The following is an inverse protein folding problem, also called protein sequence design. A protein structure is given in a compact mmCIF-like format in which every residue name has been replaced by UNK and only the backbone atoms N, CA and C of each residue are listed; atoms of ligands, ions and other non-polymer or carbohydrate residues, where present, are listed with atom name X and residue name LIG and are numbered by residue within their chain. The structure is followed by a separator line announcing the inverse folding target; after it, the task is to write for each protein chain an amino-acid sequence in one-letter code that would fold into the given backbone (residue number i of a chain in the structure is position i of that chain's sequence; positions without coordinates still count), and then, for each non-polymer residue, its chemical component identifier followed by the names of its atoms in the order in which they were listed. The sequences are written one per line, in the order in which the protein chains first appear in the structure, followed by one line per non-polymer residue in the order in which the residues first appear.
data_IF_493993615522
#
_entry.id   IF_493993615522
#
_cell.length_a   1.000
_cell.length_b   1.000
_cell.length_c   1.000
_cell.angle_alpha   90.00
_cell.angle_beta   90.00
_cell.angle_gamma   90.00
#
_symmetry.space_group_name_H-M   'P 1'
#
loop_
_entity.id
_entity.type
_entity.pdbx_description
1 polymer ?
#
# COMPACT_ATOMS: atom_id res chain seq x y z
N UNK A 1 15.76 7.18 -1.96
CA UNK A 1 15.34 8.67 -1.98
C UNK A 1 13.95 8.26 -3.10
N UNK A 2 12.99 8.72 -2.17
CA UNK A 2 11.82 8.68 -3.05
C UNK A 2 11.58 9.36 -4.35
N UNK A 3 11.23 9.20 -5.57
CA UNK A 3 11.26 10.38 -6.47
C UNK A 3 9.79 10.22 -7.06
N UNK A 4 9.01 10.92 -6.71
CA UNK A 4 7.63 10.65 -6.57
C UNK A 4 7.18 11.86 -8.34
N UNK A 5 7.37 12.28 -8.51
CA UNK A 5 7.92 13.56 -9.48
C UNK A 5 9.15 14.52 -9.79
N UNK A 6 9.02 14.34 -11.21
CA UNK A 6 9.52 15.43 -11.71
C UNK A 6 9.32 16.82 -12.36
N UNK A 7 10.14 18.03 -11.67
CA UNK A 7 9.50 19.15 -11.44
C UNK A 7 9.46 19.18 -12.86
N UNK A 8 8.64 20.28 -13.68
CA UNK A 8 8.11 20.68 -15.00
C UNK A 8 8.91 21.51 -15.89
N UNK A 9 10.10 22.35 -15.05
CA UNK A 9 10.89 23.27 -14.97
C UNK A 9 12.07 23.26 -15.09
N UNK A 10 12.71 22.64 -14.38
CA UNK A 10 14.01 22.26 -14.07
C UNK A 10 14.28 20.49 -14.55
N UNK A 11 13.39 19.75 -14.42
CA UNK A 11 13.73 18.46 -14.25
C UNK A 11 14.27 17.82 -12.94
N UNK A 12 14.03 18.37 -11.96
CA UNK A 12 14.54 17.51 -10.61
C UNK A 12 13.52 16.95 -10.18
N UNK A 13 13.82 15.91 -9.07
CA UNK A 13 13.05 14.97 -8.56
C UNK A 13 12.95 15.68 -7.14
N UNK A 14 11.16 15.50 -7.00
CA UNK A 14 10.24 15.51 -5.96
C UNK A 14 10.28 14.66 -5.04
N UNK A 15 9.46 15.02 -3.89
CA UNK A 15 9.13 14.37 -2.87
C UNK A 15 7.62 14.45 -2.49
N UNK A 16 6.56 14.06 -2.77
CA UNK A 16 5.03 14.59 -2.26
C UNK A 16 5.10 13.63 -1.22
N UNK A 17 5.02 15.02 -0.14
CA UNK A 17 5.09 14.67 1.67
C UNK A 17 3.97 14.42 1.97
N UNK A 18 3.54 13.27 2.41
CA UNK A 18 2.24 12.95 3.00
C UNK A 18 2.55 13.04 4.72
N UNK A 19 2.70 13.51 4.93
CA UNK A 19 3.14 13.31 6.68
C UNK A 19 1.86 14.10 7.09
N UNK A 20 1.22 15.47 6.20
CA UNK A 20 0.10 16.01 6.82
C UNK A 20 -1.05 15.64 6.11
N UNK A 21 -0.86 14.90 5.28
CA UNK A 21 -2.17 14.55 4.93
C UNK A 21 -2.44 14.99 2.88
N UNK A 22 -1.76 15.82 2.87
CA UNK A 22 -1.71 16.17 1.57
C UNK A 22 -1.38 15.04 0.25
N UNK A 23 -1.91 15.33 -0.68
CA UNK A 23 -1.48 14.72 -2.30
C UNK A 23 -2.17 13.29 -2.24
N UNK A 24 -3.16 13.70 -1.52
CA UNK A 24 -4.38 12.20 -1.26
C UNK A 24 -5.86 12.04 -2.08
N UNK A 25 -5.92 13.88 -2.44
CA UNK A 25 -7.43 13.46 -2.94
C UNK A 25 -6.98 13.50 -4.32
N UNK A 26 -8.07 12.34 -5.42
CA UNK A 26 -8.30 11.72 -6.63
C UNK A 26 -8.43 13.21 -7.34
N UNK A 27 -9.73 14.00 -6.94
CA UNK A 27 -10.50 15.31 -7.65
C UNK A 27 -9.65 16.70 -7.27
N UNK A 28 -8.93 17.05 -6.88
CA UNK A 28 -8.31 18.10 -6.67
C UNK A 28 -6.57 18.30 -7.46
N UNK A 29 -6.52 19.55 -7.89
CA UNK A 29 -5.13 19.61 -8.55
C UNK A 29 -4.44 20.37 -6.92
N UNK A 30 -2.64 19.55 -5.98
CA UNK A 30 -2.31 19.33 -5.17
C UNK A 30 -1.33 20.46 -6.17
N UNK A 31 -0.91 21.73 -5.32
CA UNK A 31 0.28 23.22 -5.10
C UNK A 31 1.40 22.12 -4.63
N UNK A 32 2.70 22.32 -5.45
CA UNK A 32 3.49 22.11 -5.04
C UNK A 32 4.94 23.12 -5.54
N UNK A 33 5.77 23.43 -4.70
CA UNK A 33 7.04 24.50 -4.39
C UNK A 33 8.11 23.29 -5.04
N UNK A 34 8.94 23.60 -6.31
CA UNK A 34 9.64 22.77 -6.56
C UNK A 34 11.45 23.35 -5.65
N UNK A 35 11.82 22.14 -5.09
CA UNK A 35 13.17 22.50 -3.82
C UNK A 35 14.27 22.96 -4.77
N UNK A 36 14.41 22.87 -6.20
CA UNK A 36 15.78 23.37 -6.57
C UNK A 36 15.50 24.49 -6.94
N UNK A 37 14.40 25.10 -7.92
CA UNK A 37 14.38 26.34 -9.03
C UNK A 37 13.28 27.39 -7.71
N UNK A 38 12.65 26.58 -6.76
CA UNK A 38 11.71 27.46 -5.93
C UNK A 38 10.10 27.83 -7.10
N UNK A 39 10.19 27.17 -8.37
CA UNK A 39 8.83 27.22 -9.35
C UNK A 39 7.57 26.24 -8.49
N UNK A 40 6.42 27.02 -8.44
CA UNK A 40 5.20 26.52 -7.96
C UNK A 40 4.97 25.26 -9.19
N UNK A 41 4.30 24.08 -9.18
CA UNK A 41 3.43 23.64 -10.02
C UNK A 41 2.69 23.11 -9.61
N UNK A 42 1.60 22.02 -9.83
CA UNK A 42 0.82 21.52 -9.80
C UNK A 42 1.10 19.80 -10.22
N UNK A 43 0.71 19.12 -9.22
CA UNK A 43 0.12 17.44 -9.74
C UNK A 43 -0.95 16.99 -9.11
N UNK A 44 -1.69 16.23 -9.77
CA UNK A 44 -2.97 15.17 -9.55
C UNK A 44 -2.46 14.26 -8.86
N UNK A 45 -3.42 13.37 -8.06
CA UNK A 45 -2.96 12.25 -7.46
C UNK A 45 -4.03 11.11 -8.04
N UNK A 46 -4.04 10.14 -8.59
CA UNK A 46 -4.84 9.15 -9.16
C UNK A 46 -4.72 7.52 -8.09
N UNK A 47 -5.40 6.98 -7.21
CA UNK A 47 -5.28 5.89 -6.86
C UNK A 47 -6.70 4.97 -7.27
N UNK A 48 -6.02 3.43 -7.66
CA UNK A 48 -5.93 2.68 -8.73
C UNK A 48 -6.94 1.32 -7.71
N UNK A 49 -7.96 1.50 -7.65
CA UNK A 49 -8.82 0.04 -7.25
C UNK A 49 -8.47 -1.43 -7.90
N UNK A 50 -8.25 -2.51 -7.68
CA UNK A 50 -8.12 -3.24 -8.35
C UNK A 50 -8.88 -4.35 -7.48
N UNK A 51 -9.74 -5.23 -8.37
CA UNK A 51 -10.44 -6.58 -6.92
C UNK A 51 -10.42 -7.59 -7.89
N UNK A 52 -9.68 -8.80 -7.26
CA UNK A 52 -9.79 -9.88 -7.71
C UNK A 52 -10.37 -11.31 -7.05
N UNK A 53 -11.10 -12.01 -7.64
CA UNK A 53 -11.88 -12.52 -6.89
C UNK A 53 -11.37 -14.55 -6.76
N UNK A 54 -10.92 -14.79 -5.94
CA UNK A 54 -11.00 -16.43 -5.56
C UNK A 54 -11.89 -17.13 -4.62
N UNK A 55 -11.57 -18.58 -5.40
CA UNK A 55 -12.59 -19.46 -4.67
C UNK A 55 -11.97 -20.15 -3.22
N UNK A 56 -12.88 -19.95 -2.43
CA UNK A 56 -12.51 -19.91 -1.15
C UNK A 56 -13.15 -20.83 -0.33
N UNK A 57 -13.50 -22.80 -0.72
CA UNK A 57 -14.14 -23.40 -0.57
C UNK A 57 -14.10 -23.73 1.43
N UNK A 58 -13.09 -23.08 1.98
CA UNK A 58 -13.70 -23.43 3.92
C UNK A 58 -14.20 -22.30 4.15
N UNK A 59 -14.74 -21.50 3.40
CA UNK A 59 -15.71 -20.63 3.89
C UNK A 59 -16.79 -20.89 3.80
N UNK A 60 -17.42 -22.03 2.84
CA UNK A 60 -18.81 -22.41 2.59
C UNK A 60 -19.03 -23.69 3.22
N UNK A 61 -17.91 -24.52 3.78
CA UNK A 61 -17.92 -26.12 4.41
C UNK A 61 -17.63 -25.81 5.99
N UNK A 62 -16.67 -24.56 5.89
CA UNK A 62 -16.06 -24.30 7.40
C UNK A 62 -14.97 -25.18 7.97
N UNK A 63 -14.49 -25.98 6.75
CA UNK A 63 -13.16 -26.59 6.84
C UNK A 63 -12.00 -25.69 6.42
N UNK A 64 -11.33 -25.25 7.75
CA UNK A 64 -9.62 -24.45 7.07
C UNK A 64 -8.68 -25.63 7.08
N UNK A 65 -8.20 -25.45 5.88
CA UNK A 65 -6.89 -26.08 5.95
C UNK A 65 -5.24 -25.18 6.29
N UNK A 66 -4.77 -24.76 7.85
CA UNK A 66 -4.12 -24.09 8.49
C UNK A 66 -2.83 -24.86 7.70
N UNK A 67 -1.60 -23.91 7.18
CA UNK A 67 -0.49 -23.81 7.69
C UNK A 67 0.56 -23.13 8.69
N UNK A 68 1.32 -23.36 9.23
CA UNK A 68 2.52 -22.33 9.60
C UNK A 68 2.84 -21.27 8.81
N UNK A 69 2.63 -19.85 9.03
CA UNK A 69 3.11 -18.79 8.65
C UNK A 69 4.68 -18.48 8.27
N UNK A 70 5.62 -18.12 7.60
CA UNK A 70 6.98 -17.79 7.56
C UNK A 70 6.88 -16.74 7.53
N UNK A 71 7.30 -15.75 8.99
CA UNK A 71 7.62 -14.99 9.34
C UNK A 71 8.83 -14.84 10.25
N UNK A 72 9.77 -13.36 10.17
CA UNK A 72 10.47 -12.88 10.76
C UNK A 72 10.53 -11.67 11.74
N UNK A 73 10.44 -12.12 12.53
CA UNK A 73 10.83 -13.19 13.78
C UNK A 73 10.06 -14.04 13.82
N UNK A 74 10.45 -15.61 13.92
CA UNK A 74 9.82 -16.93 14.53
C UNK A 74 8.87 -16.95 14.92
N UNK A 75 9.12 -16.29 16.68
CA UNK A 75 7.97 -15.97 17.05
C UNK A 75 6.74 -15.12 17.57
N UNK A 76 6.44 -14.73 15.90
CA UNK A 76 5.63 -13.50 15.44
C UNK A 76 4.65 -15.19 14.38
N UNK A 77 4.85 -16.19 14.10
CA UNK A 77 4.35 -17.01 13.58
C UNK A 77 3.07 -17.38 13.92
N UNK A 78 2.25 -17.85 12.97
CA UNK A 78 0.42 -18.23 12.96
C UNK A 78 0.51 -19.47 12.51
N UNK A 79 -0.72 -20.14 12.76
CA UNK A 79 -1.61 -20.74 11.71
C UNK A 79 -2.39 -19.88 10.80
N UNK A 80 -1.99 -20.02 9.32
CA UNK A 80 -2.79 -19.33 8.54
C UNK A 80 -3.96 -20.77 7.69
N UNK A 81 -5.15 -19.64 6.96
CA UNK A 81 -5.55 -21.23 5.92
C UNK A 81 -5.04 -20.77 4.43
N UNK A 82 -5.02 -21.53 3.92
CA UNK A 82 -4.06 -21.96 2.80
C UNK A 82 -4.67 -21.23 1.52
N UNK A 83 -6.10 -21.35 1.86
CA UNK A 83 -7.05 -20.89 0.70
C UNK A 83 -7.90 -19.52 1.20
N UNK A 84 -8.46 -18.91 2.32
CA UNK A 84 -8.79 -17.71 2.75
C UNK A 84 -8.08 -16.51 3.09
N UNK A 85 -6.97 -17.03 3.78
CA UNK A 85 -6.06 -16.40 4.74
C UNK A 85 -6.51 -16.04 6.14
N UNK A 86 -7.77 -16.47 6.40
CA UNK A 86 -7.60 -16.64 8.10
C UNK A 86 -6.87 -17.56 8.99
N UNK A 87 -6.37 -16.53 10.03
CA UNK A 87 -5.58 -16.36 11.05
C UNK A 87 -5.68 -16.81 12.47
N UNK A 88 -5.01 -17.89 13.26
CA UNK A 88 -5.06 -18.03 14.82
C UNK A 88 -3.69 -18.34 15.42
N UNK A 89 -3.92 -18.53 16.48
CA UNK A 89 -2.84 -18.16 17.51
C UNK A 89 -1.95 -19.74 16.91
N UNK A 90 -0.62 -19.85 17.39
CA UNK A 90 -0.18 -21.42 17.22
C UNK A 90 -0.84 -21.85 18.62
N UNK A 91 -0.91 -23.15 18.73
CA UNK A 91 -1.30 -23.88 19.89
C UNK A 91 0.40 -24.20 20.72
N UNK A 92 -0.07 -23.86 22.30
CA UNK A 92 0.32 -24.13 23.32
C UNK A 92 1.15 -24.94 23.43
#
# INVERSE_FOLDING_TARGET
MKNDLQCPYCGADNEVCHDDGKGYSEDTDHEMTCRECDKAFIFNTTIIMRYEAFAADCLNTGDHKYEKTRTIPPEAARLRCVMCGHEKPLPV
#
